data_IF_553712280508
#
_entry.id   IF_553712280508
#
_cell.length_a   1.000
_cell.length_b   1.000
_cell.length_c   1.000
_cell.angle_alpha   90.00
_cell.angle_beta   90.00
_cell.angle_gamma   90.00
#
_symmetry.space_group_name_H-M   'P 1'
#
loop_
_entity.id
_entity.type
_entity.pdbx_description
1 polymer ?
#
# COMPACT_ATOMS: atom_id res chain seq x y z
N UNK A 1 -7.43 3.58 15.04
CA UNK A 1 -6.63 3.81 13.45
C UNK A 1 -4.95 3.10 13.89
N UNK A 2 -4.96 2.31 13.11
CA UNK A 2 -3.63 1.68 12.77
C UNK A 2 -2.21 2.47 11.84
N UNK A 3 -3.16 3.38 11.16
CA UNK A 3 -1.94 3.50 10.41
C UNK A 3 -1.88 5.62 10.58
N UNK A 4 -0.73 5.57 10.74
CA UNK A 4 -0.29 7.02 11.53
C UNK A 4 0.66 7.56 9.92
N UNK A 5 -0.14 8.79 9.52
CA UNK A 5 1.14 9.73 8.86
C UNK A 5 2.19 10.64 8.92
N UNK A 6 3.25 9.94 8.39
CA UNK A 6 4.43 10.65 8.77
C UNK A 6 4.52 12.09 8.51
N UNK A 7 4.68 11.94 6.88
CA UNK A 7 4.36 13.44 6.02
C UNK A 7 3.90 13.47 4.94
N UNK A 8 3.49 14.49 3.97
CA UNK A 8 3.22 14.36 2.75
C UNK A 8 3.16 15.84 2.19
N UNK A 9 3.77 15.72 1.29
CA UNK A 9 4.41 16.78 0.05
C UNK A 9 3.30 16.21 -1.65
N UNK A 10 3.23 17.31 -2.66
CA UNK A 10 2.24 16.98 -3.50
C UNK A 10 2.92 15.89 -4.09
N UNK A 11 4.21 15.03 -3.96
CA UNK A 11 4.82 14.39 -4.58
C UNK A 11 5.07 12.89 -3.81
N UNK A 12 5.15 12.66 -2.58
CA UNK A 12 5.41 11.74 -1.73
C UNK A 12 4.44 11.74 -0.51
N UNK A 13 3.84 10.95 -0.36
CA UNK A 13 3.50 10.19 1.45
C UNK A 13 3.84 9.50 1.46
N UNK A 14 4.03 9.56 3.57
CA UNK A 14 4.77 8.36 4.46
C UNK A 14 4.09 8.23 5.27
N UNK A 15 3.82 6.83 5.39
CA UNK A 15 2.95 6.56 6.56
C UNK A 15 3.59 5.40 7.15
N UNK A 16 3.14 5.04 8.27
CA UNK A 16 3.06 3.64 8.78
C UNK A 16 2.08 2.96 9.22
N UNK A 17 1.78 1.56 9.32
CA UNK A 17 1.00 0.72 9.71
C UNK A 17 1.60 -0.11 10.51
N UNK A 18 0.87 -0.35 11.52
CA UNK A 18 1.38 -1.00 13.24
C UNK A 18 -0.17 -2.16 13.09
N UNK A 19 -0.30 -3.20 12.56
CA UNK A 19 -1.17 -4.09 12.73
C UNK A 19 -1.65 -4.38 13.99
N UNK A 20 -3.04 -5.27 13.99
CA UNK A 20 -3.81 -5.03 15.43
C UNK A 20 -3.03 -5.65 16.74
N UNK A 21 -2.23 -6.98 16.01
CA UNK A 21 -1.55 -7.84 17.00
C UNK A 21 -0.08 -7.08 17.65
N UNK A 22 -0.12 -5.81 17.16
CA UNK A 22 1.44 -4.88 17.58
C UNK A 22 2.78 -6.34 17.17
N UNK A 23 2.50 -7.28 16.25
CA UNK A 23 3.09 -8.14 15.50
C UNK A 23 4.13 -7.99 14.79
N UNK A 24 3.81 -6.66 13.50
CA UNK A 24 4.17 -6.09 12.21
C UNK A 24 3.85 -4.92 12.26
N UNK A 25 5.08 -4.43 11.73
CA UNK A 25 5.00 -2.67 11.71
C UNK A 25 5.74 -2.71 10.06
N UNK A 26 5.04 -1.80 9.39
CA UNK A 26 4.83 -1.62 7.88
C UNK A 26 5.22 -0.03 7.85
N UNK A 27 6.34 0.30 7.05
CA UNK A 27 6.76 1.63 6.46
C UNK A 27 5.73 2.07 5.42
N UNK A 28 4.95 2.60 5.17
CA UNK A 28 4.31 3.12 3.64
C UNK A 28 4.79 4.00 2.90
N UNK A 29 4.90 3.91 1.39
CA UNK A 29 5.21 5.01 0.65
C UNK A 29 4.57 5.54 -0.05
N UNK A 30 4.23 5.99 -0.87
CA UNK A 30 3.65 6.81 -2.20
C UNK A 30 4.08 7.74 -2.65
N UNK A 31 4.42 7.25 -3.73
CA UNK A 31 5.07 8.35 -5.17
C UNK A 31 3.62 8.47 -6.31
N UNK A 32 3.71 9.86 -5.89
CA UNK A 32 2.37 10.32 -6.72
C UNK A 32 3.04 11.70 -7.83
N UNK A 33 2.78 11.33 -9.35
CA UNK A 33 3.47 11.81 -10.41
C UNK A 33 2.21 12.73 -11.24
N UNK A 34 2.08 13.36 -11.66
CA UNK A 34 0.61 14.61 -11.79
C UNK A 34 1.61 13.94 -13.80
N UNK A 35 0.94 13.49 -14.67
CA UNK A 35 0.78 13.34 -15.74
C UNK A 35 0.52 14.35 -16.34
N UNK A 36 0.62 15.01 -17.71
CA UNK A 36 0.22 16.01 -18.77
C UNK A 36 -1.46 15.74 -18.70
N UNK A 37 -2.06 14.73 -18.96
CA UNK A 37 -3.16 14.26 -19.50
C UNK A 37 -4.66 13.86 -18.23
N UNK A 38 -3.96 14.77 -17.14
CA UNK A 38 -5.17 14.76 -15.94
C UNK A 38 -5.57 13.80 -15.25
N UNK A 39 -4.11 12.23 -15.56
CA UNK A 39 -4.11 10.89 -14.94
C UNK A 39 -2.65 11.53 -13.84
N UNK A 40 -3.26 10.67 -12.83
CA UNK A 40 -2.21 11.01 -11.00
C UNK A 40 -1.58 9.48 -11.25
N UNK A 41 -0.75 9.37 -11.65
CA UNK A 41 -0.08 7.82 -11.46
C UNK A 41 0.52 7.68 -10.06
N UNK A 42 0.19 7.06 -9.11
CA UNK A 42 0.56 6.44 -7.94
C UNK A 42 1.03 4.99 -8.34
N UNK A 43 2.29 5.35 -7.58
CA UNK A 43 3.71 4.44 -7.15
C UNK A 43 3.72 3.91 -5.64
N UNK A 44 3.43 2.84 -4.92
CA UNK A 44 2.94 2.58 -3.55
C UNK A 44 4.33 1.64 -3.10
N UNK A 45 4.63 1.40 -2.09
CA UNK A 45 5.53 0.15 -1.47
C UNK A 45 5.42 0.14 0.09
N UNK A 46 5.28 -0.71 0.62
CA UNK A 46 5.26 -1.44 1.75
C UNK A 46 6.21 -2.55 2.08
N UNK A 47 7.47 -2.15 3.29
CA UNK A 47 8.12 -3.25 3.93
C UNK A 47 7.80 -3.11 5.15
N UNK A 48 8.06 -4.42 5.49
CA UNK A 48 7.65 -4.85 6.88
C UNK A 48 9.04 -5.01 7.07
N UNK A 49 8.97 -4.69 8.58
CA UNK A 49 10.29 -4.50 9.97
C UNK A 49 10.14 -5.81 10.17
N UNK A 50 9.40 -6.99 9.68
CA UNK A 50 9.77 -8.42 10.42
C UNK A 50 10.84 -9.10 9.40
N UNK A 51 12.10 -9.06 9.77
CA UNK A 51 13.10 -8.60 8.85
C UNK A 51 13.05 -10.92 8.78
N UNK A 52 12.61 -11.57 9.72
CA UNK A 52 12.84 -12.94 9.67
C UNK A 52 12.02 -13.58 8.86
N UNK A 53 10.69 -12.98 7.65
CA UNK A 53 10.02 -13.52 6.58
C UNK A 53 10.41 -12.85 5.23
N UNK A 54 10.48 -13.76 4.10
CA UNK A 54 10.85 -13.23 2.89
C UNK A 54 9.33 -13.45 2.26
N UNK A 55 8.21 -14.41 2.74
CA UNK A 55 6.84 -14.48 2.37
C UNK A 55 6.21 -14.11 3.59
N UNK A 56 5.35 -12.98 3.35
CA UNK A 56 4.49 -12.72 4.45
C UNK A 56 2.65 -12.59 4.16
N UNK A 57 2.68 -13.75 3.27
CA UNK A 57 1.49 -14.03 2.73
C UNK A 57 0.62 -12.42 2.46
N UNK A 58 0.93 -11.61 1.96
CA UNK A 58 0.31 -10.46 0.83
C UNK A 58 0.04 -9.64 2.10
N UNK A 59 0.68 -9.47 3.21
CA UNK A 59 0.36 -8.53 4.34
C UNK A 59 1.09 -7.59 3.57
N UNK A 60 1.96 -7.43 2.93
CA UNK A 60 2.32 -5.74 2.81
C UNK A 60 1.35 -5.12 0.71
N UNK A 61 0.68 -6.16 0.26
CA UNK A 61 0.26 -5.63 -0.24
C UNK A 61 -1.31 -5.42 -0.10
N UNK A 62 -1.91 -6.08 0.70
CA UNK A 62 -2.78 -5.57 1.73
C UNK A 62 -2.67 -4.48 2.11
N UNK A 63 -1.82 -3.89 2.80
CA UNK A 63 -1.77 -2.75 3.51
C UNK A 63 -2.03 -1.83 2.82
N UNK A 64 -1.43 -1.31 1.02
CA UNK A 64 -1.16 -0.66 0.66
C UNK A 64 -2.72 -0.85 -0.13
N UNK A 65 -3.18 -2.05 -0.51
CA UNK A 65 -5.00 -2.03 -0.82
C UNK A 65 -5.73 -1.35 -0.34
N UNK A 66 -5.82 -2.08 0.92
CA UNK A 66 -6.90 -1.88 1.85
C UNK A 66 -6.62 -0.02 2.49
N UNK A 67 -5.32 0.72 2.49
CA UNK A 67 -5.38 2.22 2.31
C UNK A 67 -5.58 3.33 0.64
N UNK A 68 -5.75 2.35 -0.57
CA UNK A 68 -6.59 2.97 -1.56
C UNK A 68 -7.60 2.57 -1.46
N UNK A 69 -8.58 1.45 -1.11
CA UNK A 69 -9.92 0.97 -1.09
C UNK A 69 -10.41 1.64 -0.40
N UNK A 70 -10.00 1.78 1.11
CA UNK A 70 -10.48 2.84 2.14
C UNK A 70 -10.72 4.81 1.62
N UNK A 71 -9.20 4.63 1.06
CA UNK A 71 -9.83 6.08 0.17
C UNK A 71 -10.97 6.66 -0.63
N UNK A 72 -11.34 5.69 -1.19
CA UNK A 72 -12.27 5.67 -1.97
C UNK A 72 -11.72 5.75 -3.88
N UNK A 73 -10.16 6.02 -3.77
CA UNK A 73 -9.69 5.84 -5.30
C UNK A 73 -9.92 4.61 -5.86
N UNK A 74 -9.79 3.60 -5.05
CA UNK A 74 -10.54 2.32 -6.37
C UNK A 74 -11.86 2.00 -6.79
N UNK A 75 -12.58 3.37 -6.33
CA UNK A 75 -13.73 3.29 -6.98
C UNK A 75 -13.83 4.80 -8.10
N UNK A 76 -12.55 5.15 -7.55
CA UNK A 76 -12.95 6.49 -8.86
C UNK A 76 -12.49 6.06 -10.43
N UNK A 77 -13.47 6.93 -11.25
CA UNK A 77 -13.91 6.70 -12.77
C UNK A 77 -12.36 6.58 -13.38
N UNK A 78 -12.22 5.66 -13.69
CA UNK A 78 -10.63 5.28 -14.90
C UNK A 78 -9.29 4.73 -13.85
N UNK A 79 -9.64 4.36 -12.55
CA UNK A 79 -8.67 3.75 -11.73
C UNK A 79 -8.35 2.26 -12.78
N UNK A 80 -7.05 2.16 -12.32
CA UNK A 80 -6.03 0.50 -12.70
C UNK A 80 -5.44 0.43 -11.89
N UNK A 81 -5.07 -0.49 -11.58
CA UNK A 81 -4.03 -1.19 -10.41
C UNK A 81 -3.38 -1.78 -12.00
N UNK A 82 -1.88 -1.68 -11.78
CA UNK A 82 -0.90 -2.27 -12.14
C UNK A 82 -0.11 -3.02 -11.06
N UNK A 83 0.12 -4.80 -10.67
CA UNK A 83 0.56 -5.29 -9.55
C UNK A 83 0.52 -6.72 -10.78
N UNK A 84 1.40 -7.67 -10.05
CA UNK A 84 1.72 -9.03 -9.97
C UNK A 84 2.73 -9.54 -9.04
N UNK A 85 2.82 -10.35 -9.12
CA UNK A 85 3.37 -11.38 -8.55
C UNK A 85 5.48 -10.87 -8.20
N UNK A 86 5.66 -10.30 -8.92
CA UNK A 86 6.77 -9.54 -9.39
C UNK A 86 6.92 -8.74 -8.77
N UNK A 87 5.85 -7.36 -8.80
CA UNK A 87 5.88 -5.98 -8.26
C UNK A 87 5.61 -6.26 -6.74
N UNK A 88 4.93 -7.19 -5.99
CA UNK A 88 4.35 -7.51 -5.22
C UNK A 88 4.07 -9.09 -4.75
N UNK A 89 4.93 -9.64 -3.56
CA UNK A 89 5.24 -10.89 -3.34
C UNK A 89 3.87 -10.95 -2.59
N UNK A 90 3.68 -12.54 -3.00
CA UNK A 90 2.51 -13.18 -2.46
C UNK A 90 1.08 -11.99 -3.10
N UNK A 91 1.15 -11.54 -4.11
CA UNK A 91 -0.11 -10.88 -4.34
C UNK A 91 -1.54 -11.45 -4.83
N UNK A 92 -0.61 -12.82 -5.65
CA UNK A 92 -2.11 -13.90 -6.39
C UNK A 92 -2.83 -14.64 -5.05
N UNK A 93 -1.96 -14.69 -3.83
CA UNK A 93 -2.14 -15.49 -2.56
C UNK A 93 -2.59 -14.63 -1.73
N UNK A 94 -2.59 -13.50 -1.80
CA UNK A 94 -2.59 -12.35 -0.74
C UNK A 94 -4.60 -12.46 -0.53
N UNK A 95 -4.72 -12.51 0.97
CA UNK A 95 -6.24 -12.32 1.29
C UNK A 95 -6.34 -11.21 2.28
N UNK A 96 -7.20 -9.79 1.66
CA UNK A 96 -7.02 -8.79 2.21
C UNK A 96 -7.99 -8.40 3.27
N UNK A 97 -8.56 -9.69 3.01
CA UNK A 97 -10.45 -9.29 4.23
C UNK A 97 -9.62 -9.56 5.73
N UNK A 98 -8.64 -10.48 5.75
CA UNK A 98 -8.59 -11.12 6.80
C UNK A 98 -7.73 -10.28 8.50
N UNK A 99 -8.32 -8.70 8.30
CA UNK A 99 -7.23 -7.84 9.40
C UNK A 99 -8.80 -7.05 10.05
#
# INVERSE_FOLDING_TARGET
>A
CLLQLVSATPFHIVAKHTNRQWTSKEDLNFHLVATEESVCRVMGFSISKAWARVEDNGITYCTLYNLMEGSGLVDAAGYKQYTNEWICLDYSTANCTIY
#
